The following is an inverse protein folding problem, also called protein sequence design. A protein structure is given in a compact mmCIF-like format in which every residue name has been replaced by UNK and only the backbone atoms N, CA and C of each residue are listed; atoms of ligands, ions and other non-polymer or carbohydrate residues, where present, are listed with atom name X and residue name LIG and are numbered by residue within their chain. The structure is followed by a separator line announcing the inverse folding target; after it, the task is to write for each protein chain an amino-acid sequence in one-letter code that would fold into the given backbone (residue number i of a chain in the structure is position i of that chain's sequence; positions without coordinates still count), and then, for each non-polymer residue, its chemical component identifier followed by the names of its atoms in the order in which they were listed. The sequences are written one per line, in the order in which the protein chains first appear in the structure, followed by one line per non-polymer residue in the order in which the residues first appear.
data_IF_521715192659
#
_entry.id   IF_521715192659
#
_cell.length_a   1.000
_cell.length_b   1.000
_cell.length_c   1.000
_cell.angle_alpha   90.00
_cell.angle_beta   90.00
_cell.angle_gamma   90.00
#
_symmetry.space_group_name_H-M   'P 1'
#
loop_
_entity.id
_entity.type
_entity.pdbx_description
1 polymer ?
#
# COMPACT_ATOMS: atom_id res chain seq x y z
N UNK A 1 7.84 -26.30 -35.30
CA UNK A 1 7.35 -25.45 -34.48
C UNK A 1 6.77 -25.58 -32.99
N UNK A 2 7.08 -26.14 -32.29
CA UNK A 2 6.47 -27.03 -31.17
C UNK A 2 7.80 -26.02 -29.66
N UNK A 3 8.36 -25.41 -30.06
CA UNK A 3 9.46 -25.26 -28.97
C UNK A 3 9.41 -23.82 -28.09
N UNK A 4 8.22 -23.04 -28.81
CA UNK A 4 8.21 -21.47 -28.18
C UNK A 4 7.10 -21.43 -27.32
N UNK A 5 5.99 -22.77 -27.06
CA UNK A 5 4.71 -22.71 -26.40
C UNK A 5 5.04 -22.28 -24.62
N UNK A 6 6.34 -23.13 -24.56
CA UNK A 6 6.42 -22.54 -22.93
C UNK A 6 7.22 -21.38 -22.79
N UNK A 7 7.93 -20.64 -22.99
CA UNK A 7 8.42 -19.16 -23.55
C UNK A 7 7.09 -18.61 -23.85
N UNK A 8 6.25 -18.46 -24.66
CA UNK A 8 4.77 -17.96 -24.90
C UNK A 8 4.26 -17.47 -23.78
N UNK A 9 3.86 -18.98 -22.78
CA UNK A 9 3.20 -19.03 -21.41
C UNK A 9 4.04 -18.19 -20.45
N UNK A 10 5.10 -18.10 -20.33
CA UNK A 10 5.82 -16.90 -19.76
C UNK A 10 5.98 -15.44 -19.80
N UNK A 11 5.64 -15.21 -21.10
CA UNK A 11 5.45 -13.81 -21.86
C UNK A 11 4.09 -13.50 -21.60
N UNK A 12 3.05 -14.28 -21.60
CA UNK A 12 1.61 -14.00 -21.71
C UNK A 12 1.37 -13.71 -19.80
N UNK A 13 2.33 -14.21 -18.83
CA UNK A 13 1.94 -14.11 -17.50
C UNK A 13 2.48 -12.58 -17.41
N UNK A 14 3.51 -12.70 -17.69
CA UNK A 14 4.07 -11.09 -17.48
C UNK A 14 3.13 -9.92 -17.94
N UNK A 15 2.73 -10.54 -19.76
CA UNK A 15 1.99 -9.31 -20.05
C UNK A 15 0.71 -9.33 -19.32
N UNK A 16 -0.13 -9.88 -18.50
CA UNK A 16 -1.10 -10.09 -17.64
C UNK A 16 -0.73 -9.36 -15.91
N UNK A 17 0.76 -9.78 -15.74
CA UNK A 17 1.04 -9.42 -14.29
C UNK A 17 1.29 -7.76 -14.43
N UNK A 18 1.88 -7.34 -14.88
CA UNK A 18 2.78 -5.79 -15.03
C UNK A 18 1.58 -4.38 -14.88
N UNK A 19 0.43 -4.71 -16.16
CA UNK A 19 -0.66 -3.83 -16.10
C UNK A 19 -1.91 -4.09 -14.73
N UNK A 20 -1.46 -5.23 -13.88
CA UNK A 20 -2.23 -5.55 -12.42
C UNK A 20 -1.65 -4.50 -11.87
N UNK A 21 0.03 -5.04 -11.46
CA UNK A 21 0.90 -4.31 -10.72
C UNK A 21 0.79 -2.55 -10.40
N UNK A 22 0.47 -1.47 -12.37
CA UNK A 22 0.35 -1.11 -12.59
C UNK A 22 -0.60 -0.15 -11.91
N UNK A 23 -2.04 -0.86 -11.76
CA UNK A 23 -2.95 -0.71 -11.06
C UNK A 23 -2.84 -0.64 -9.44
N UNK A 24 -2.68 -1.77 -9.14
CA UNK A 24 -2.05 -1.78 -7.83
C UNK A 24 -1.30 -0.61 -6.86
N UNK A 25 -0.41 0.16 -7.79
CA UNK A 25 0.23 0.79 -7.63
C UNK A 25 -0.33 2.25 -7.30
N UNK A 26 -1.13 2.22 -7.97
CA UNK A 26 -1.88 3.61 -8.38
C UNK A 26 -2.93 3.77 -6.76
N UNK A 27 -3.81 2.54 -6.39
CA UNK A 27 -4.35 2.20 -5.23
C UNK A 27 -3.42 2.49 -4.01
N UNK A 28 -2.17 2.21 -3.75
CA UNK A 28 -1.27 2.24 -3.08
C UNK A 28 -0.81 3.31 -2.96
N UNK A 29 -0.36 4.37 -3.81
CA UNK A 29 -0.02 6.16 -3.82
C UNK A 29 -1.49 6.40 -3.23
N UNK A 30 -2.47 6.48 -3.67
CA UNK A 30 -4.07 6.89 -3.08
C UNK A 30 -4.15 6.53 -1.88
N UNK A 31 -4.68 5.45 -1.11
CA UNK A 31 -4.43 4.96 0.05
C UNK A 31 -3.39 5.93 0.86
N UNK A 32 -2.30 5.89 0.49
CA UNK A 32 -1.14 6.36 1.51
C UNK A 32 -1.15 7.94 1.82
N UNK A 33 -1.65 8.91 0.35
CA UNK A 33 -2.21 10.18 -0.26
C UNK A 33 -3.08 10.65 1.09
N UNK A 34 -4.33 9.41 1.13
CA UNK A 34 -5.07 9.72 1.99
C UNK A 34 -4.84 9.52 3.57
N UNK A 35 -3.91 8.73 3.83
CA UNK A 35 -3.19 8.83 5.04
C UNK A 35 -2.84 10.28 5.84
N UNK A 36 -2.41 11.29 5.15
CA UNK A 36 -1.74 12.17 5.46
C UNK A 36 -2.72 13.22 6.26
N UNK A 37 -3.51 13.47 5.46
CA UNK A 37 -4.58 14.50 6.54
C UNK A 37 -4.93 13.34 7.86
N UNK A 38 -5.21 12.57 7.66
CA UNK A 38 -5.54 11.40 8.95
C UNK A 38 -4.72 11.64 9.79
N UNK A 39 -3.34 11.51 9.78
CA UNK A 39 -2.09 11.67 10.51
C UNK A 39 -2.22 13.23 11.21
N UNK A 40 -2.09 14.53 10.39
CA UNK A 40 -2.20 15.79 10.57
C UNK A 40 -3.47 15.40 11.69
N UNK A 41 -4.53 14.85 11.32
CA UNK A 41 -5.76 15.46 12.04
C UNK A 41 -5.58 14.95 13.66
N UNK A 42 -4.88 13.50 13.78
CA UNK A 42 -4.10 12.42 15.53
C UNK A 42 -3.51 13.30 15.72
N UNK A 43 -2.53 14.43 15.06
CA UNK A 43 -1.22 15.09 15.78
C UNK A 43 -2.01 15.97 15.90
N UNK A 44 -2.68 16.76 15.15
CA UNK A 44 -3.41 18.14 15.73
C UNK A 44 -4.25 17.87 17.26
N UNK A 45 -4.88 16.64 17.04
CA UNK A 45 -6.02 16.27 18.28
C UNK A 45 -5.06 15.97 20.00
N UNK A 46 -4.10 15.51 19.47
CA UNK A 46 -3.07 15.14 20.76
C UNK A 46 -2.53 16.35 21.46
N UNK A 47 -1.79 17.42 20.52
CA UNK A 47 -1.50 18.51 20.93
C UNK A 47 -3.04 19.25 21.67
N UNK A 48 -4.24 19.09 21.08
CA UNK A 48 -5.25 19.85 21.90
C UNK A 48 -5.95 19.23 23.05
N UNK A 49 -5.31 17.84 23.35
CA UNK A 49 -6.02 17.13 24.43
C UNK A 49 -4.63 17.14 25.37
N UNK A 50 -3.21 17.52 25.01
CA UNK A 50 -1.97 17.80 25.98
C UNK A 50 -2.80 19.16 26.65
N UNK A 51 -3.02 20.46 25.46
CA UNK A 51 -3.24 21.82 25.72
C UNK A 51 -4.93 22.10 26.71
N UNK A 52 -5.59 21.11 26.61
CA UNK A 52 -6.65 20.68 27.68
C UNK A 52 -6.22 20.36 29.07
N UNK A 53 -5.39 19.57 28.76
CA UNK A 53 -4.69 18.73 30.10
C UNK A 53 -3.79 19.60 31.34
N UNK A 54 -2.90 20.70 30.37
CA UNK A 54 -2.53 21.91 31.15
C UNK A 54 -3.26 23.27 31.52
N UNK A 55 -4.20 23.13 31.02
CA UNK A 55 -5.16 24.45 31.08
C UNK A 55 -5.75 24.34 32.10
N UNK A 56 -5.55 25.13 33.18
CA UNK A 56 -6.61 25.26 34.79
C UNK A 56 -7.75 26.09 33.81
N UNK A 57 -9.12 25.92 33.46
CA UNK A 57 -10.05 26.01 33.06
C UNK A 57 -10.72 27.01 34.02
N UNK A 58 -10.88 26.51 35.45
CA UNK A 58 -11.24 27.82 36.75
C UNK A 58 -10.05 28.80 36.49
N UNK A 59 -9.03 29.41 36.09
CA UNK A 59 -8.57 30.32 35.52
C UNK A 59 -8.48 31.11 34.98
N UNK A 60 -9.74 31.13 33.52
CA UNK A 60 -9.60 31.26 32.82
C UNK A 60 -11.17 32.19 32.88
N UNK A 61 -11.87 33.28 33.64
CA UNK A 61 -13.20 33.96 33.80
C UNK A 61 -14.37 33.76 32.54
N UNK A 62 -14.12 33.56 31.33
CA UNK A 62 -14.48 33.66 30.24
C UNK A 62 -15.06 31.83 30.02
N UNK A 63 -14.33 31.23 30.84
CA UNK A 63 -14.77 29.89 30.32
C UNK A 63 -15.71 28.83 32.02
N UNK A 64 -15.49 29.90 32.80
CA UNK A 64 -16.51 29.85 33.87
C UNK A 64 -17.48 29.40 33.90
N UNK A 65 -18.65 29.77 33.23
CA UNK A 65 -20.05 29.74 32.71
C UNK A 65 -20.24 28.63 32.33
N UNK A 66 -19.15 27.76 32.06
CA UNK A 66 -18.89 25.90 31.38
C UNK A 66 -18.40 25.23 31.72
N UNK A 67 -18.89 25.00 33.48
CA UNK A 67 -18.56 23.22 34.36
C UNK A 67 -17.80 22.58 33.81
N UNK A 68 -18.69 21.98 32.69
CA UNK A 68 -18.61 20.70 31.67
C UNK A 68 -17.97 20.82 30.53
N UNK A 69 -17.32 21.27 30.56
CA UNK A 69 -16.71 21.98 29.13
C UNK A 69 -14.99 21.33 29.20
N UNK A 70 -14.81 21.43 30.24
CA UNK A 70 -13.19 20.09 29.97
C UNK A 70 -13.50 18.80 29.65
N UNK A 71 -14.66 18.33 30.28
CA UNK A 71 -15.15 16.61 29.88
C UNK A 71 -15.97 16.79 29.10
N UNK A 72 -16.58 17.32 28.25
CA UNK A 72 -16.84 17.20 26.75
C UNK A 72 -16.28 17.58 25.55
N UNK A 73 -15.25 18.43 25.90
CA UNK A 73 -14.38 18.92 24.71
C UNK A 73 -12.89 17.59 24.75
N UNK A 74 -12.86 17.45 25.54
CA UNK A 74 -12.17 15.84 25.96
C UNK A 74 -13.20 14.61 25.45
N UNK A 75 -14.07 14.56 25.44
CA UNK A 75 -15.11 13.35 24.88
C UNK A 75 -15.20 13.86 23.30
N UNK A 76 -15.51 14.86 22.63
CA UNK A 76 -15.16 15.32 21.55
C UNK A 76 -14.39 14.85 20.76
N UNK A 77 -12.97 15.41 21.42
CA UNK A 77 -12.17 15.04 20.92
C UNK A 77 -11.30 13.24 20.88
N UNK A 78 -11.66 12.53 21.70
CA UNK A 78 -11.81 11.27 21.83
C UNK A 78 -12.30 10.54 20.88
N UNK A 79 -13.67 11.10 20.70
CA UNK A 79 -14.86 10.10 19.53
C UNK A 79 -14.25 10.93 18.06
N UNK A 80 -13.79 11.97 17.46
CA UNK A 80 -12.48 12.78 16.64
C UNK A 80 -11.86 11.71 15.97
N UNK A 81 -10.98 11.08 17.18
CA UNK A 81 -9.84 10.29 17.37
C UNK A 81 -10.61 9.19 17.19
N UNK A 82 -11.20 8.56 17.03
CA UNK A 82 -11.60 7.24 17.33
C UNK A 82 -11.98 7.24 15.50
N UNK A 83 -13.19 7.92 15.05
CA UNK A 83 -13.20 8.43 13.85
C UNK A 83 -12.04 8.07 12.87
N UNK A 84 -10.97 9.06 13.01
CA UNK A 84 -9.59 8.89 12.17
C UNK A 84 -8.95 8.00 12.39
N UNK A 85 -8.96 7.16 13.50
CA UNK A 85 -8.52 5.95 13.51
C UNK A 85 -8.92 4.73 12.49
N UNK A 86 -10.30 4.60 12.72
CA UNK A 86 -11.29 4.06 12.05
C UNK A 86 -10.91 4.00 10.67
N UNK A 87 -10.27 5.06 10.10
CA UNK A 87 -10.20 5.51 8.23
C UNK A 87 -9.05 5.23 8.27
N UNK A 88 -7.54 5.23 9.40
CA UNK A 88 -6.53 5.00 8.92
C UNK A 88 -6.77 3.62 8.86
N UNK A 89 -7.19 2.66 9.60
CA UNK A 89 -7.31 1.35 9.42
C UNK A 89 -8.19 0.65 8.11
N UNK A 90 -9.07 1.20 7.63
CA UNK A 90 -9.26 1.02 6.55
C UNK A 90 -8.63 1.35 5.31
N UNK A 91 -7.67 1.95 5.39
CA UNK A 91 -6.54 3.03 4.20
C UNK A 91 -5.53 1.40 4.63
N UNK A 92 -4.87 1.06 5.75
CA UNK A 92 -4.01 0.27 6.26
C UNK A 92 -4.93 -1.16 5.59
N UNK A 93 -6.10 -1.38 5.42
CA UNK A 93 -6.60 -2.72 5.24
C UNK A 93 -6.44 -2.62 3.48
N UNK A 94 -6.62 -1.37 2.59
CA UNK A 94 -6.03 -1.18 1.47
C UNK A 94 -4.81 -1.71 1.42
N UNK A 95 -3.98 -1.01 1.72
CA UNK A 95 -2.58 -1.27 1.66
C UNK A 95 -1.80 -2.94 1.99
N UNK A 96 -2.46 -3.08 2.47
CA UNK A 96 -2.19 -4.77 2.92
C UNK A 96 -3.10 -5.86 1.78
N UNK A 97 -4.21 -5.36 0.95
CA UNK A 97 -4.21 -5.74 -0.10
C UNK A 97 -3.61 -5.60 -1.25
N UNK A 98 -3.48 -4.52 -1.56
CA UNK A 98 -2.38 -4.51 -2.75
C UNK A 98 -1.25 -5.10 -2.31
N UNK A 99 -0.42 -5.12 -1.97
CA UNK A 99 0.45 -5.87 -1.30
C UNK A 99 -0.02 -7.55 -1.22
N UNK A 100 -0.84 -7.88 -0.83
CA UNK A 100 -1.41 -9.14 -1.20
C UNK A 100 -1.50 -10.09 -2.06
N UNK A 101 -2.24 -8.78 -3.46
CA UNK A 101 -2.38 -8.89 -4.91
C UNK A 101 -1.38 -9.04 -5.59
N UNK A 102 -0.29 -8.04 -5.23
CA UNK A 102 1.17 -7.89 -6.17
C UNK A 102 1.68 -9.32 -5.91
N UNK A 103 1.73 -9.25 -4.46
CA UNK A 103 2.60 -10.91 -4.29
C UNK A 103 1.77 -12.04 -4.86
N UNK A 104 0.61 -12.55 -4.82
CA UNK A 104 0.32 -13.42 -5.85
C UNK A 104 0.16 -13.48 -7.28
N UNK A 105 0.33 -12.43 -7.70
CA UNK A 105 0.53 -12.18 -9.28
C UNK A 105 2.12 -12.45 -9.72
N UNK A 106 2.85 -11.78 -8.59
CA UNK A 106 4.27 -12.27 -9.02
C UNK A 106 4.81 -13.68 -8.86
N UNK A 107 4.12 -14.08 -7.54
CA UNK A 107 4.26 -15.61 -7.55
C UNK A 107 3.59 -16.88 -8.69
N UNK A 108 2.62 -16.83 -8.98
CA UNK A 108 1.33 -17.01 -10.30
C UNK A 108 2.85 -16.91 -11.45
N UNK A 109 3.45 -15.92 -11.69
CA UNK A 109 4.16 -15.25 -12.92
C UNK A 109 5.50 -16.80 -12.84
N UNK A 110 6.09 -16.64 -11.35
CA UNK A 110 7.30 -17.57 -10.95
C UNK A 110 7.23 -19.12 -11.03
N UNK A 111 5.48 -19.63 -10.80
CA UNK A 111 5.46 -20.38 -10.26
C UNK A 111 5.41 -20.81 -12.01
N UNK A 112 4.66 -20.66 -13.20
CA UNK A 112 4.76 -20.56 -14.43
C UNK A 112 6.31 -20.61 -14.86
N UNK A 113 7.06 -19.85 -14.75
CA UNK A 113 8.65 -19.82 -15.44
C UNK A 113 8.91 -21.01 -14.58
N UNK A 114 8.93 -21.46 -13.64
CA UNK A 114 9.56 -22.75 -12.92
C UNK A 114 8.98 -24.26 -13.77
N UNK A 115 7.85 -23.73 -13.67
CA UNK A 115 7.03 -24.99 -14.56
C UNK A 115 7.55 -25.39 -15.88
N UNK A 116 7.75 -24.51 -16.45
CA UNK A 116 8.90 -24.40 -17.85
C UNK A 116 10.51 -24.32 -18.16
N UNK A 117 10.99 -23.82 -16.82
CA UNK A 117 12.24 -23.64 -16.62
C UNK A 117 13.49 -24.70 -16.91
N UNK A 118 12.81 -25.97 -17.06
CA UNK A 118 13.66 -27.37 -18.03
C UNK A 118 13.78 -27.34 -19.48
N UNK A 119 12.33 -26.40 -20.27
CA UNK A 119 12.37 -26.61 -21.36
C UNK A 119 12.67 -25.44 -22.29
N UNK A 120 12.56 -24.43 -21.18
CA UNK A 120 12.99 -23.08 -21.53
C UNK A 120 14.18 -22.86 -21.60
N UNK A 121 14.94 -22.75 -22.98
CA UNK A 121 16.64 -22.31 -22.93
C UNK A 121 16.76 -21.36 -22.33
N UNK A 122 18.14 -21.04 -21.52
CA UNK A 122 18.66 -20.01 -20.71
C UNK A 122 18.85 -18.67 -22.02
N UNK A 123 19.21 -18.96 -23.70
CA UNK A 123 19.61 -18.13 -24.31
C UNK A 123 18.00 -16.86 -24.53
N UNK A 124 16.92 -18.06 -24.79
CA UNK A 124 15.90 -17.91 -25.28
C UNK A 124 15.17 -16.29 -24.23
N UNK A 125 15.50 -17.04 -23.13
CA UNK A 125 15.03 -16.22 -21.67
C UNK A 125 15.61 -14.12 -21.79
N UNK A 126 16.94 -14.94 -22.49
CA UNK A 126 18.18 -13.72 -21.94
C UNK A 126 17.71 -12.70 -23.36
N UNK A 127 17.20 -13.24 -24.68
CA UNK A 127 17.07 -12.62 -25.72
C UNK A 127 15.85 -11.14 -25.77
N UNK A 128 16.21 -10.02 -26.00
CA UNK A 128 15.24 -9.15 -26.07
C UNK A 128 14.81 -9.14 -27.38
N UNK A 129 14.08 -8.38 -27.21
CA UNK A 129 12.91 -8.16 -29.27
C UNK A 129 12.78 -6.88 -29.02
N UNK A 130 12.55 -6.28 -30.34
CA UNK A 130 12.47 -5.32 -30.73
C UNK A 130 11.44 -4.01 -30.00
N UNK A 131 10.52 -5.07 -29.41
CA UNK A 131 9.54 -3.91 -28.74
C UNK A 131 9.24 -4.62 -27.16
N UNK A 132 10.01 -5.46 -26.68
CA UNK A 132 9.96 -5.75 -25.52
C UNK A 132 11.59 -6.17 -25.22
N UNK A 133 11.52 -5.86 -23.41
CA UNK A 133 12.48 -6.36 -22.65
C UNK A 133 12.92 -8.09 -23.14
N UNK A 134 13.48 -8.36 -22.13
CA UNK A 134 13.86 -9.95 -22.29
C UNK A 134 13.15 -10.53 -20.92
N UNK A 135 12.98 -11.92 -21.19
CA UNK A 135 12.23 -12.55 -19.85
C UNK A 135 12.82 -12.24 -18.63
N UNK A 136 13.88 -12.41 -19.02
CA UNK A 136 14.87 -12.20 -17.46
C UNK A 136 14.71 -10.65 -16.95
N UNK A 137 14.54 -9.34 -17.96
CA UNK A 137 14.75 -7.80 -16.99
C UNK A 137 13.68 -8.02 -16.47
N UNK A 138 12.56 -8.56 -17.26
CA UNK A 138 10.80 -8.68 -16.63
C UNK A 138 10.67 -9.15 -15.28
N UNK A 139 11.62 -10.36 -15.02
CA UNK A 139 11.33 -11.27 -13.90
C UNK A 139 11.85 -10.72 -12.86
N UNK A 140 13.27 -10.43 -13.17
CA UNK A 140 14.12 -8.89 -12.10
C UNK A 140 13.24 -8.35 -11.96
N UNK A 141 12.31 -7.59 -12.56
CA UNK A 141 12.12 -6.35 -12.11
C UNK A 141 10.79 -6.44 -11.37
N UNK A 142 9.77 -7.19 -11.66
CA UNK A 142 8.89 -8.38 -10.64
C UNK A 142 9.24 -8.84 -8.90
N UNK A 143 10.66 -9.11 -9.31
CA UNK A 143 11.11 -9.64 -7.89
C UNK A 143 11.34 -7.80 -7.42
N UNK A 144 11.98 -7.44 -7.85
CA UNK A 144 12.26 -6.12 -7.10
C UNK A 144 10.99 -5.10 -6.83
N UNK A 145 9.58 -5.19 -7.51
CA UNK A 145 8.27 -4.85 -7.09
C UNK A 145 8.07 -5.30 -5.84
N UNK A 146 8.24 -7.07 -6.04
CA UNK A 146 7.90 -7.43 -5.01
C UNK A 146 8.75 -7.50 -3.13
N UNK A 147 10.09 -7.23 -3.63
CA UNK A 147 10.76 -6.54 -2.42
C UNK A 147 9.91 -5.05 -2.46
N UNK A 148 9.83 -4.43 -2.92
CA UNK A 148 9.38 -2.75 -3.04
C UNK A 148 8.06 -2.98 -1.65
N UNK A 149 7.60 -3.80 -2.28
CA UNK A 149 5.95 -4.02 -1.47
C UNK A 149 5.90 -4.84 0.17
N UNK A 150 6.80 -5.82 -0.01
CA UNK A 150 7.19 -6.76 1.26
C UNK A 150 7.94 -5.67 2.22
N UNK A 151 9.03 -4.59 1.92
CA UNK A 151 9.83 -3.94 3.16
C UNK A 151 8.97 -2.59 3.28
N UNK A 152 8.37 -2.02 2.74
CA UNK A 152 7.23 -0.82 2.75
C UNK A 152 6.55 -1.22 3.97
#
# INVERSE_FOLDING_TARGET
MTQDRPLLAVQEALKKCFPVVEEQQGLWQSALRDCQPLLSSLSNLAEQLQAAQNLRFEDVPALRAFPDLKERLRRKQLAAGDIALDKLGERLAILLKVRDMVSSHVERVFQIYEQHADTVGIDAVLQPSAVSPSVADMLEWLQDIERHYRKS
#
